data_IF_164558343570
#
_entry.id   IF_164558343570
#
_cell.length_a   1.000
_cell.length_b   1.000
_cell.length_c   1.000
_cell.angle_alpha   90.00
_cell.angle_beta   90.00
_cell.angle_gamma   90.00
#
_symmetry.space_group_name_H-M   'P 1'
#
loop_
_entity.id
_entity.type
_entity.pdbx_description
1 polymer ?
#
# COMPACT_ATOMS: atom_id res chain seq x y z
N UNK A 1 -36.59 -52.23 28.27
CA UNK A 1 -35.70 -52.95 29.14
C UNK A 1 -34.68 -53.62 28.17
N UNK A 2 -33.59 -53.23 28.36
CA UNK A 2 -32.17 -54.36 28.42
C UNK A 2 -32.12 -54.32 26.52
N UNK A 3 -31.10 -53.54 26.10
CA UNK A 3 -30.40 -53.51 25.12
C UNK A 3 -29.78 -54.43 24.92
N UNK A 4 -29.00 -54.46 23.17
CA UNK A 4 -27.70 -55.28 22.73
C UNK A 4 -27.53 -54.15 21.59
N UNK A 5 -26.19 -53.77 21.37
CA UNK A 5 -25.51 -53.11 20.78
C UNK A 5 -24.40 -53.81 19.90
N UNK A 6 -24.33 -54.46 18.77
CA UNK A 6 -22.54 -54.91 18.60
C UNK A 6 -21.70 -53.61 17.98
N UNK A 7 -20.13 -53.71 18.25
CA UNK A 7 -19.66 -52.87 18.29
C UNK A 7 -18.82 -53.01 17.09
N UNK A 8 -18.01 -52.60 16.32
CA UNK A 8 -16.46 -52.20 15.83
C UNK A 8 -16.65 -52.39 14.12
N UNK A 9 -15.90 -51.31 13.86
CA UNK A 9 -15.06 -51.51 12.97
C UNK A 9 -14.71 -49.30 12.57
N UNK A 10 -13.93 -49.16 13.20
CA UNK A 10 -12.74 -48.98 13.05
C UNK A 10 -12.11 -47.38 11.65
N UNK A 11 -11.88 -46.57 12.25
CA UNK A 11 -10.85 -46.00 11.63
C UNK A 11 -11.06 -44.31 12.55
N UNK A 12 -10.21 -44.29 13.59
CA UNK A 12 -9.34 -43.13 14.09
C UNK A 12 -8.31 -43.13 13.08
N UNK A 13 -8.74 -41.49 12.26
CA UNK A 13 -7.70 -40.66 11.54
C UNK A 13 -7.63 -39.69 12.42
N UNK A 14 -6.68 -39.50 12.97
CA UNK A 14 -6.69 -38.06 13.19
C UNK A 14 -6.02 -37.27 12.17
N UNK A 15 -6.65 -36.69 11.62
CA UNK A 15 -6.58 -35.29 10.81
C UNK A 15 -6.06 -34.03 11.64
N UNK A 16 -4.52 -34.31 11.94
CA UNK A 16 -3.69 -32.94 12.64
C UNK A 16 -3.00 -32.52 11.18
N UNK A 17 -3.48 -31.89 11.00
CA UNK A 17 -2.44 -30.90 9.59
C UNK A 17 -2.29 -29.99 10.29
N UNK A 18 -0.76 -29.45 11.01
CA UNK A 18 -0.36 -28.12 11.01
C UNK A 18 -0.76 -27.10 10.32
N UNK A 19 -1.58 -26.49 10.73
CA UNK A 19 -1.77 -24.73 9.73
C UNK A 19 -0.52 -24.07 10.57
N UNK A 20 0.44 -24.09 9.68
CA UNK A 20 1.57 -23.18 9.64
C UNK A 20 1.96 -23.33 8.67
N UNK A 21 1.23 -22.72 7.68
CA UNK A 21 1.36 -21.66 6.74
C UNK A 21 1.80 -20.05 7.32
N UNK A 22 3.28 -20.09 7.65
CA UNK A 22 3.80 -19.39 7.25
C UNK A 22 3.50 -17.89 6.15
N UNK A 23 2.32 -17.46 5.96
CA UNK A 23 2.09 -16.72 4.53
C UNK A 23 3.13 -15.57 4.71
N UNK A 24 4.19 -15.58 3.89
CA UNK A 24 4.67 -14.42 3.25
C UNK A 24 3.29 -13.72 2.55
N UNK A 25 3.36 -12.61 3.48
CA UNK A 25 2.37 -12.00 2.51
C UNK A 25 2.84 -10.62 1.49
N UNK A 26 2.55 -11.10 0.45
CA UNK A 26 2.84 -10.59 -0.94
C UNK A 26 1.49 -10.15 -1.08
N UNK A 27 1.68 -8.83 -0.50
CA UNK A 27 0.47 -7.56 -0.82
C UNK A 27 0.02 -7.86 -2.04
N UNK A 28 -1.10 -8.14 -2.77
CA UNK A 28 -1.44 -7.88 -4.12
C UNK A 28 -0.89 -6.74 -4.71
N UNK A 29 -0.39 -7.03 -6.16
CA UNK A 29 -0.21 -5.35 -6.97
C UNK A 29 -0.98 -4.99 -7.90
N UNK A 30 -1.52 -4.28 -8.00
CA UNK A 30 -2.52 -3.12 -8.79
C UNK A 30 -1.45 -2.10 -9.96
N UNK A 31 -2.30 -2.37 -10.78
CA UNK A 31 -1.90 -1.21 -11.53
C UNK A 31 -2.89 -0.10 -12.27
N UNK A 32 -2.96 0.86 -12.82
CA UNK A 32 -3.38 1.79 -13.26
C UNK A 32 -3.67 1.79 -14.77
N UNK A 33 -3.86 2.12 -15.91
CA UNK A 33 -3.60 2.37 -17.14
C UNK A 33 -2.76 3.29 -17.55
N UNK A 34 -2.32 4.48 -16.45
CA UNK A 34 -1.59 5.45 -16.64
C UNK A 34 0.29 4.76 -16.61
N UNK A 35 0.06 3.34 -16.41
CA UNK A 35 1.30 2.78 -15.61
C UNK A 35 1.81 2.69 -14.33
N UNK A 36 1.13 3.10 -13.91
CA UNK A 36 1.33 3.52 -12.43
C UNK A 36 1.22 2.09 -11.45
N UNK A 37 2.22 1.11 -10.68
CA UNK A 37 1.37 0.39 -10.20
C UNK A 37 1.83 0.70 -8.53
N UNK A 38 0.92 -0.45 -7.54
CA UNK A 38 0.58 0.45 -6.29
C UNK A 38 0.42 -1.44 -5.22
N UNK A 39 0.67 -1.35 -4.47
CA UNK A 39 0.14 -2.05 -2.90
C UNK A 39 -0.40 -1.40 -1.86
N UNK A 40 -1.32 -1.96 -1.06
CA UNK A 40 -2.44 -1.96 -0.34
C UNK A 40 -1.75 -2.33 1.16
N UNK A 41 -0.96 -1.62 1.62
CA UNK A 41 -0.31 -1.89 2.77
C UNK A 41 -1.21 -1.89 4.21
N UNK A 42 -1.97 -0.97 4.49
CA UNK A 42 -2.88 -0.79 5.37
C UNK A 42 -4.75 0.14 4.48
N UNK A 43 -5.40 -1.15 4.20
CA UNK A 43 -6.71 -0.25 4.28
C UNK A 43 -7.23 0.98 5.11
N UNK A 44 -7.81 2.02 3.98
CA UNK A 44 -8.31 3.05 4.72
C UNK A 44 -9.78 2.70 4.67
N UNK A 45 -10.78 3.70 5.43
CA UNK A 45 -12.45 3.55 5.30
C UNK A 45 -12.68 5.08 5.11
N UNK A 46 -11.63 6.22 4.99
CA UNK A 46 -12.72 7.63 5.09
C UNK A 46 -12.75 7.82 3.34
N UNK A 47 -12.57 9.43 3.00
CA UNK A 47 -13.29 9.83 2.07
C UNK A 47 -11.66 9.66 0.96
N UNK A 48 -11.64 9.91 -0.23
CA UNK A 48 -10.89 9.83 -1.21
C UNK A 48 -10.38 11.96 -1.48
N UNK A 49 -9.30 12.18 -1.52
CA UNK A 49 -8.65 13.15 -1.21
C UNK A 49 -9.50 13.57 -3.31
N UNK A 50 -9.63 14.97 -3.61
CA UNK A 50 -9.68 16.03 -4.80
C UNK A 50 -8.36 16.40 -5.01
N UNK A 51 -8.25 16.82 -6.40
CA UNK A 51 -7.39 17.65 -6.86
C UNK A 51 -7.30 18.82 -6.08
N UNK A 52 -7.93 19.43 -6.19
CA UNK A 52 -8.15 21.05 -5.37
C UNK A 52 -8.05 21.02 -3.63
N UNK A 53 -7.99 19.91 -2.54
CA UNK A 53 -7.52 19.49 -1.15
C UNK A 53 -5.96 19.53 -1.55
N UNK A 54 -5.79 19.80 -0.39
CA UNK A 54 -4.66 19.84 0.33
C UNK A 54 -4.90 18.56 1.56
N UNK A 55 -3.51 17.91 1.60
CA UNK A 55 -3.26 16.25 2.43
C UNK A 55 -2.37 16.45 3.35
N UNK A 56 -2.86 15.99 5.10
CA UNK A 56 -1.78 15.64 5.38
C UNK A 56 -1.59 14.10 5.42
N UNK A 57 0.30 14.20 4.86
CA UNK A 57 0.74 12.53 4.62
C UNK A 57 1.91 12.49 5.96
N UNK A 58 1.60 10.70 5.86
CA UNK A 58 3.78 10.29 6.31
C UNK A 58 3.74 9.83 4.82
N UNK A 59 5.21 10.03 4.51
CA UNK A 59 5.59 9.44 3.42
C UNK A 59 7.12 9.04 3.62
N UNK A 60 8.09 8.00 2.72
CA UNK A 60 9.14 8.15 2.50
C UNK A 60 8.99 7.50 1.12
N UNK A 61 10.52 8.08 0.57
CA UNK A 61 10.38 7.98 -1.29
C UNK A 61 12.03 7.10 -1.21
N UNK A 62 12.20 6.36 -2.18
CA UNK A 62 13.10 5.23 -2.28
C UNK A 62 13.45 5.64 -3.80
N UNK A 63 15.04 5.64 -4.01
CA UNK A 63 15.32 5.46 -5.42
C UNK A 63 15.00 4.20 -5.86
N UNK A 64 15.99 4.03 -6.73
CA UNK A 64 15.82 2.44 -7.60
C UNK A 64 16.37 1.60 -7.06
N UNK A 65 17.47 2.35 -6.17
CA UNK A 65 18.26 0.76 -5.31
C UNK A 65 17.31 0.38 -3.97
N UNK A 66 16.45 1.18 -3.88
CA UNK A 66 15.64 1.47 -2.68
C UNK A 66 16.22 2.09 -1.34
N UNK A 67 17.27 2.49 -1.52
CA UNK A 67 17.88 3.70 -0.77
C UNK A 67 16.84 4.80 -0.43
N UNK A 68 16.53 5.03 0.74
CA UNK A 68 15.53 6.73 0.67
C UNK A 68 16.41 7.76 0.60
N UNK A 69 15.49 8.29 -0.15
CA UNK A 69 15.80 9.82 -0.63
C UNK A 69 15.36 10.95 0.35
N UNK A 70 14.61 10.81 0.39
CA UNK A 70 13.21 12.20 1.52
C UNK A 70 12.04 11.06 1.86
N UNK A 71 11.52 12.01 3.23
CA UNK A 71 10.38 11.55 4.20
C UNK A 71 10.75 12.18 5.22
N UNK A 72 8.73 11.94 5.66
CA UNK A 72 8.67 12.24 7.06
C UNK A 72 9.36 11.01 8.46
N UNK A 73 10.88 11.04 8.20
CA UNK A 73 11.40 9.84 8.95
C UNK A 73 11.36 9.85 10.67
N UNK A 74 10.84 11.44 10.97
CA UNK A 74 10.57 11.62 12.13
C UNK A 74 9.28 11.51 13.04
N UNK A 75 8.30 11.17 11.95
CA UNK A 75 6.59 10.78 12.15
C UNK A 75 5.96 12.36 11.79
N UNK A 76 6.34 12.88 11.58
CA UNK A 76 5.76 14.56 11.58
C UNK A 76 5.61 14.38 10.33
N UNK A 77 3.92 14.65 10.11
CA UNK A 77 3.49 14.95 8.76
C UNK A 77 4.19 16.12 8.48
N UNK A 78 3.39 16.21 6.83
CA UNK A 78 3.48 16.81 6.25
C UNK A 78 2.00 17.73 5.38
N UNK A 79 1.84 18.84 5.07
CA UNK A 79 1.03 19.14 4.47
C UNK A 79 1.39 19.43 3.46
N UNK A 80 0.29 18.92 1.89
CA UNK A 80 0.51 19.14 0.70
C UNK A 80 -0.65 19.38 -0.36
N UNK A 81 -0.52 20.72 -0.83
CA UNK A 81 -1.95 20.87 -1.77
C UNK A 81 -1.32 19.97 -3.32
N UNK A 82 -2.74 19.11 -3.42
CA UNK A 82 -2.46 17.95 -4.31
C UNK A 82 -2.46 18.43 -5.87
N UNK A 83 -2.54 19.67 -6.25
CA UNK A 83 -2.47 20.36 -7.54
C UNK A 83 -1.24 20.84 -7.61
N UNK A 84 -0.09 21.00 -6.60
CA UNK A 84 1.00 20.91 -6.71
C UNK A 84 2.41 19.70 -6.61
N UNK A 85 1.68 18.70 -6.43
CA UNK A 85 2.17 17.77 -6.49
C UNK A 85 2.38 17.31 -8.55
N UNK A 86 3.55 16.23 -8.56
CA UNK A 86 3.59 16.02 -9.69
C UNK A 86 2.80 14.87 -9.88
N UNK A 87 2.75 14.67 -11.66
CA UNK A 87 1.35 13.82 -12.17
C UNK A 87 0.96 12.39 -11.20
N UNK A 88 2.31 11.27 -11.20
CA UNK A 88 2.36 10.14 -10.17
C UNK A 88 1.81 10.20 -9.32
N UNK A 89 1.86 11.20 -8.48
CA UNK A 89 1.48 11.57 -7.09
C UNK A 89 0.37 11.96 -6.87
N UNK A 90 -0.23 13.19 -7.98
CA UNK A 90 -1.51 13.38 -7.99
C UNK A 90 -2.23 12.16 -8.19
N UNK A 91 -1.91 11.30 -9.06
CA UNK A 91 -2.75 9.74 -9.23
C UNK A 91 -2.62 9.19 -7.74
N UNK A 92 -1.76 8.79 -7.64
CA UNK A 92 -1.66 8.10 -6.23
C UNK A 92 -2.19 8.43 -5.37
N UNK A 93 -2.42 9.94 -4.66
CA UNK A 93 -3.32 10.94 -3.76
C UNK A 93 -4.55 10.09 -3.86
N UNK A 94 -4.90 10.11 -5.11
CA UNK A 94 -6.47 10.46 -5.37
C UNK A 94 -7.07 8.51 -5.26
N UNK A 95 -6.28 8.12 -5.57
CA UNK A 95 -6.76 6.09 -4.90
C UNK A 95 -6.81 6.23 -3.45
N UNK A 96 -5.97 7.02 -2.57
CA UNK A 96 -6.26 6.43 -1.39
C UNK A 96 -7.16 7.31 -0.28
N UNK A 97 -8.08 6.35 0.12
CA UNK A 97 -8.58 6.48 1.28
C UNK A 97 -7.81 7.03 2.92
N UNK A 98 -8.25 7.79 3.28
CA UNK A 98 -8.02 8.38 4.53
C UNK A 98 -7.96 7.70 5.64
N UNK A 99 -7.17 7.36 6.17
CA UNK A 99 -6.46 6.10 7.44
C UNK A 99 -5.62 5.20 6.10
N UNK A 100 -5.24 5.21 5.10
CA UNK A 100 -4.74 3.83 4.36
C UNK A 100 -3.01 4.43 3.98
N UNK A 101 -2.74 2.96 4.27
CA UNK A 101 -1.01 2.90 3.72
C UNK A 101 -0.92 2.29 2.63
N UNK A 102 -0.28 2.98 1.44
CA UNK A 102 -0.30 2.45 0.03
C UNK A 102 1.60 2.77 -0.01
N UNK A 103 1.77 1.33 -1.04
CA UNK A 103 3.38 1.56 -1.63
C UNK A 103 3.28 1.66 -2.91
N UNK A 104 3.57 2.81 -4.11
CA UNK A 104 3.36 2.87 -5.18
C UNK A 104 4.69 2.97 -5.35
N UNK A 105 4.63 1.85 -6.75
CA UNK A 105 5.75 2.18 -7.87
C UNK A 105 5.71 3.68 -8.96
N UNK A 106 6.07 4.29 -9.29
CA UNK A 106 5.73 5.59 -10.14
C UNK A 106 7.03 5.45 -11.19
N UNK A 107 6.40 4.93 -12.36
CA UNK A 107 6.89 5.30 -13.76
C UNK A 107 7.64 6.68 -13.99
N UNK A 108 8.94 6.59 -14.56
CA UNK A 108 9.46 7.60 -14.86
C UNK A 108 8.76 8.42 -15.70
N UNK A 109 7.95 8.52 -16.75
CA UNK A 109 6.72 9.18 -16.82
C UNK A 109 6.35 10.21 -16.80
N UNK A 110 5.57 9.58 -15.13
CA UNK A 110 4.72 10.15 -14.46
C UNK A 110 5.51 10.92 -13.27
N UNK A 111 6.81 10.69 -13.31
CA UNK A 111 7.56 11.25 -11.97
C UNK A 111 8.10 12.58 -12.68
N UNK A 112 9.02 13.32 -12.07
CA UNK A 112 9.46 14.54 -12.38
C UNK A 112 10.38 14.42 -14.01
N UNK A 113 9.82 14.95 -15.04
CA UNK A 113 9.98 15.42 -16.64
C UNK A 113 11.23 16.33 -16.50
N UNK A 114 11.99 17.20 -15.68
CA UNK A 114 12.63 17.88 -16.20
C UNK A 114 14.23 17.36 -16.53
N UNK A 115 14.94 17.63 -17.50
CA UNK A 115 15.92 17.10 -17.85
C UNK A 115 17.21 17.39 -17.44
N UNK A 116 17.53 16.43 -16.73
CA UNK A 116 19.09 16.70 -15.26
C UNK A 116 18.85 16.41 -14.15
N UNK A 117 17.10 15.88 -13.79
CA UNK A 117 17.48 15.50 -12.21
C UNK A 117 17.31 13.91 -12.78
N UNK A 118 17.84 13.06 -13.36
CA UNK A 118 17.89 11.43 -13.46
C UNK A 118 18.32 10.83 -11.79
N UNK A 119 19.28 11.06 -11.61
CA UNK A 119 20.32 10.86 -10.95
C UNK A 119 19.53 10.58 -9.09
N UNK A 120 18.21 11.44 -8.89
CA UNK A 120 17.83 11.51 -8.09
C UNK A 120 16.29 11.06 -7.83
N UNK A 121 15.85 10.57 -8.95
CA UNK A 121 14.38 10.50 -9.27
C UNK A 121 13.88 9.03 -7.95
N UNK A 122 13.09 9.06 -7.15
CA UNK A 122 12.68 8.26 -5.96
C UNK A 122 11.28 7.48 -7.42
N UNK A 123 11.93 6.11 -7.40
CA UNK A 123 10.67 5.32 -8.29
C UNK A 123 9.94 4.21 -7.19
N UNK A 124 10.02 4.70 -6.31
CA UNK A 124 9.46 4.50 -5.33
C UNK A 124 8.66 5.16 -4.17
N UNK A 125 7.12 4.98 -3.74
CA UNK A 125 6.96 5.95 -2.62
C UNK A 125 5.83 5.06 -1.47
N UNK A 126 6.26 5.21 -0.39
CA UNK A 126 5.54 4.65 1.04
C UNK A 126 4.73 6.18 1.35
N UNK A 127 3.37 5.86 1.07
CA UNK A 127 2.51 6.78 1.61
C UNK A 127 1.42 6.57 2.87
N UNK A 128 1.29 6.96 3.94
CA UNK A 128 0.10 7.12 4.63
C UNK A 128 -0.95 8.13 4.81
N UNK A 129 -2.03 8.47 4.65
CA UNK A 129 -3.15 9.57 3.96
C UNK A 129 -3.68 9.75 5.42
N UNK A 130 -3.47 10.67 6.39
CA UNK A 130 -3.88 11.04 7.88
C UNK A 130 -5.29 11.36 7.64
N UNK A 131 -5.15 12.84 6.83
CA UNK A 131 -6.22 13.77 6.64
C UNK A 131 -6.46 14.42 5.26
N UNK A 132 -7.49 14.76 5.24
CA UNK A 132 -7.82 15.80 4.07
C UNK A 132 -8.17 17.18 4.42
N UNK A 133 -7.56 18.58 4.01
CA UNK A 133 -8.35 19.80 4.07
C UNK A 133 -8.59 20.13 2.93
N UNK A 134 -9.96 20.20 2.95
CA UNK A 134 -10.50 20.40 1.19
C UNK A 134 -10.73 22.50 1.42
#
# INVERSE_FOLDING_TARGET
>A
MNIKYPALILCAILAQSPLTATAFTHTPTHSTTSGLTYRIIQDGHGKKPALHDEVEILFTSYNAKGEVLEGTLNGVPVILPVSEMFVGLQESLLLMPVGATYEFDIPAHLGYQEEGKSGRQAAKYRIELLRINP
#
